data_IF_913433157025
#
_entry.id   IF_913433157025
#
_cell.length_a   1.000
_cell.length_b   1.000
_cell.length_c   1.000
_cell.angle_alpha   90.00
_cell.angle_beta   90.00
_cell.angle_gamma   90.00
#
_symmetry.space_group_name_H-M   'P 1'
#
loop_
_entity.id
_entity.type
_entity.pdbx_description
1 polymer ?
#
# COMPACT_ATOMS: atom_id res chain seq x y z
N UNK A 1 -13.85 8.96 -10.28
CA UNK A 1 -14.15 9.89 -9.81
C UNK A 1 -14.19 10.21 -8.42
N UNK A 2 -13.48 10.82 -7.80
CA UNK A 2 -13.42 11.40 -6.19
C UNK A 2 -14.82 12.16 -5.95
N UNK A 3 -15.59 11.77 -4.89
CA UNK A 3 -16.48 12.45 -3.92
C UNK A 3 -15.82 13.29 -3.23
N UNK A 4 -16.54 14.56 -2.69
CA UNK A 4 -16.06 15.26 -1.62
C UNK A 4 -17.03 16.25 -1.16
N UNK A 5 -17.16 16.19 0.24
CA UNK A 5 -18.32 17.34 0.61
C UNK A 5 -17.35 18.90 1.14
N UNK A 6 -17.97 19.51 1.91
CA UNK A 6 -17.19 20.97 2.19
C UNK A 6 -16.34 20.70 3.37
N UNK A 7 -15.98 19.40 3.48
CA UNK A 7 -15.35 19.28 4.51
C UNK A 7 -14.29 18.13 4.05
N UNK A 8 -14.23 17.11 3.21
CA UNK A 8 -13.26 16.70 3.09
C UNK A 8 -13.53 15.28 1.93
N UNK A 9 -13.04 14.49 1.87
CA UNK A 9 -13.49 13.24 1.15
C UNK A 9 -13.92 12.29 1.47
N UNK A 10 -15.04 11.92 0.93
CA UNK A 10 -15.79 10.66 1.13
C UNK A 10 -16.02 9.44 0.55
N UNK A 11 -15.84 9.50 -0.71
CA UNK A 11 -15.46 8.19 -1.55
C UNK A 11 -15.08 8.45 -3.09
N UNK A 12 -15.63 7.55 -3.70
CA UNK A 12 -15.15 7.47 -5.05
C UNK A 12 -16.86 7.02 -5.88
N UNK A 13 -16.70 7.10 -6.94
CA UNK A 13 -17.70 6.93 -7.75
C UNK A 13 -17.39 5.10 -8.11
N UNK A 14 -18.06 4.42 -8.18
CA UNK A 14 -18.12 3.09 -8.03
C UNK A 14 -19.13 2.88 -9.74
N UNK A 15 -19.95 3.18 -10.02
CA UNK A 15 -21.19 2.83 -10.62
C UNK A 15 -21.81 4.45 -10.95
N UNK A 16 -22.35 4.13 -12.68
CA UNK A 16 -23.12 5.90 -12.63
C UNK A 16 -24.07 4.69 -13.89
N UNK A 17 -25.29 5.16 -13.19
CA UNK A 17 -26.68 5.49 -14.74
C UNK A 17 -27.25 6.70 -15.18
N UNK A 18 -27.96 6.73 -16.40
CA UNK A 18 -28.45 8.15 -16.46
C UNK A 18 -29.03 8.97 -15.40
N UNK A 19 -29.22 8.29 -14.38
CA UNK A 19 -30.02 9.29 -13.50
C UNK A 19 -29.47 8.69 -12.20
N UNK A 20 -28.55 7.97 -11.59
CA UNK A 20 -28.11 7.76 -10.52
C UNK A 20 -26.19 7.29 -10.47
N UNK A 21 -25.78 7.23 -9.47
CA UNK A 21 -24.60 7.24 -9.25
C UNK A 21 -24.23 6.22 -7.69
N UNK A 22 -23.64 5.72 -7.61
CA UNK A 22 -22.93 4.69 -6.49
C UNK A 22 -22.03 5.26 -6.07
N UNK A 23 -21.70 5.74 -5.13
CA UNK A 23 -20.34 6.19 -3.93
C UNK A 23 -19.89 5.31 -3.05
N UNK A 24 -18.89 4.32 -3.47
CA UNK A 24 -17.82 3.38 -2.34
C UNK A 24 -17.26 4.89 -1.25
N UNK A 25 -18.14 4.85 -0.18
CA UNK A 25 -17.67 5.97 0.80
C UNK A 25 -15.92 5.32 1.40
N UNK A 26 -15.18 6.36 1.69
CA UNK A 26 -14.13 5.76 2.84
C UNK A 26 -14.16 4.96 3.67
N UNK A 27 -15.01 4.62 4.57
CA UNK A 27 -15.44 4.09 5.10
C UNK A 27 -15.74 2.67 5.53
N UNK A 28 -16.17 2.30 3.96
CA UNK A 28 -16.21 0.84 3.65
C UNK A 28 -14.54 0.11 4.06
N UNK A 29 -15.28 -1.14 4.43
CA UNK A 29 -13.73 -1.97 4.87
C UNK A 29 -12.85 -2.36 3.36
N UNK A 30 -13.64 -2.62 2.42
CA UNK A 30 -12.89 -2.63 0.76
C UNK A 30 -12.54 -1.50 0.19
N UNK A 31 -12.51 -0.64 1.43
CA UNK A 31 -12.21 1.08 0.71
C UNK A 31 -10.72 1.57 0.67
N UNK A 32 -9.85 1.45 0.01
CA UNK A 32 -8.39 1.98 0.34
C UNK A 32 -7.85 3.18 -0.42
N UNK A 33 -7.78 4.11 0.35
CA UNK A 33 -7.56 5.68 -0.11
C UNK A 33 -5.73 6.09 0.20
N UNK A 34 -4.99 6.36 -0.78
CA UNK A 34 -3.71 6.62 -0.81
C UNK A 34 -3.69 8.13 -0.45
N UNK A 35 -2.72 8.15 0.80
CA UNK A 35 -2.98 9.21 1.83
C UNK A 35 -1.64 9.69 2.14
N UNK A 36 -1.46 11.13 2.97
CA UNK A 36 0.01 11.50 3.74
C UNK A 36 -0.68 12.35 4.92
N UNK A 37 0.82 12.34 5.55
CA UNK A 37 0.32 13.02 6.45
C UNK A 37 0.94 14.31 6.01
N UNK A 38 -0.02 15.69 6.16
CA UNK A 38 0.36 16.62 6.01
C UNK A 38 1.69 17.14 6.45
N UNK A 39 1.73 17.27 7.93
CA UNK A 39 3.02 17.70 8.62
C UNK A 39 4.17 17.14 7.61
N UNK A 40 4.39 16.12 7.92
CA UNK A 40 5.59 15.07 7.60
C UNK A 40 5.83 14.50 6.43
N UNK A 41 4.73 14.51 5.39
CA UNK A 41 4.69 14.17 3.76
C UNK A 41 4.89 12.82 3.70
N UNK A 42 5.10 11.82 5.10
CA UNK A 42 4.95 10.58 5.13
C UNK A 42 3.55 10.27 4.37
N UNK A 43 3.52 9.17 3.50
CA UNK A 43 2.94 8.13 2.89
C UNK A 43 2.23 7.41 3.12
N UNK A 44 1.00 6.87 3.07
CA UNK A 44 0.52 5.54 3.64
C UNK A 44 -0.95 5.11 2.99
N UNK A 45 -1.63 4.33 3.44
CA UNK A 45 -2.73 4.24 3.39
C UNK A 45 -3.55 4.32 4.39
N UNK A 46 -5.04 4.98 4.24
CA UNK A 46 -6.07 4.84 4.72
C UNK A 46 -7.19 3.52 4.54
N UNK A 47 -7.65 2.71 5.09
CA UNK A 47 -8.57 1.77 5.13
C UNK A 47 -9.99 2.02 6.16
N UNK A 48 -10.64 1.71 5.28
CA UNK A 48 -12.45 2.06 5.76
C UNK A 48 -12.48 0.75 7.02
N UNK A 49 -13.22 1.06 7.82
CA UNK A 49 -13.29 0.18 9.06
C UNK A 49 -14.61 -0.55 9.32
N UNK A 50 -15.57 0.28 8.34
CA UNK A 50 -16.86 -0.30 8.35
C UNK A 50 -17.63 1.06 9.20
N UNK A 51 -16.89 1.46 9.59
CA UNK A 51 -18.10 2.91 10.80
C UNK A 51 -17.56 4.00 10.12
N UNK A 52 -18.63 4.68 9.88
CA UNK A 52 -18.51 5.90 9.20
C UNK A 52 -17.78 6.69 10.02
N UNK A 53 -17.51 6.86 11.33
CA UNK A 53 -16.82 7.40 12.08
C UNK A 53 -15.01 7.58 12.52
N UNK A 54 -14.34 6.23 11.82
CA UNK A 54 -13.13 5.89 11.88
C UNK A 54 -12.37 4.97 10.39
N UNK A 55 -11.31 5.76 10.01
CA UNK A 55 -10.75 5.27 9.37
C UNK A 55 -9.29 4.58 10.10
N UNK A 56 -8.60 3.63 9.48
CA UNK A 56 -7.49 2.45 10.82
C UNK A 56 -6.24 3.05 9.25
N UNK A 57 -5.43 2.82 9.74
CA UNK A 57 -3.61 2.93 8.50
C UNK A 57 -2.47 2.17 9.38
N UNK A 58 -2.58 0.66 9.41
CA UNK A 58 -2.04 -0.03 10.23
C UNK A 58 -0.76 -0.66 9.25
N UNK A 59 -0.19 0.34 8.35
CA UNK A 59 1.02 -0.04 7.56
C UNK A 59 1.82 1.30 7.84
N UNK A 60 1.76 1.86 9.11
CA UNK A 60 2.87 3.23 9.37
C UNK A 60 3.84 2.34 10.32
N UNK A 61 5.01 2.73 9.66
CA UNK A 61 6.50 2.39 10.43
C UNK A 61 6.63 2.55 11.77
N UNK A 62 6.76 1.79 12.65
CA UNK A 62 7.44 2.54 14.05
C UNK A 62 7.92 3.81 14.60
N UNK A 63 8.97 3.88 13.29
CA UNK A 63 9.81 4.98 13.50
C UNK A 63 9.51 6.46 12.95
N UNK A 64 7.65 6.30 11.99
CA UNK A 64 7.21 7.64 11.65
C UNK A 64 6.65 8.69 12.88
N UNK A 65 7.32 9.77 12.65
CA UNK A 65 6.54 10.79 12.74
C UNK A 65 5.21 11.33 12.93
N UNK A 66 3.94 10.51 13.65
CA UNK A 66 3.13 10.73 13.28
C UNK A 66 2.33 11.36 15.13
N UNK A 67 1.42 11.59 14.77
CA UNK A 67 0.61 12.75 16.46
C UNK A 67 -0.64 13.13 16.03
N UNK A 68 -1.79 12.11 17.33
CA UNK A 68 -2.63 12.51 17.25
C UNK A 68 -3.12 14.05 16.96
N UNK A 69 -3.94 14.53 15.67
CA UNK A 69 -4.26 15.98 15.65
C UNK A 69 -3.77 16.31 14.13
N UNK A 70 -2.63 15.23 13.99
CA UNK A 70 -2.32 15.26 12.57
C UNK A 70 -3.26 15.40 11.38
N UNK A 71 -2.96 15.95 10.42
CA UNK A 71 -4.29 16.19 9.17
C UNK A 71 -3.61 14.80 8.25
N UNK A 72 -4.65 14.01 7.70
CA UNK A 72 -4.27 13.20 6.53
C UNK A 72 -5.38 14.11 5.17
N UNK A 73 -4.75 14.49 4.05
CA UNK A 73 -5.08 14.54 3.43
C UNK A 73 -4.36 13.45 1.94
N UNK A 74 -5.25 13.68 0.55
CA UNK A 74 -4.93 12.28 -0.51
C UNK A 74 -3.69 12.53 -0.71
N UNK A 75 -3.07 11.63 -1.32
CA UNK A 75 -1.32 11.66 -1.68
C UNK A 75 -1.78 11.95 -3.50
N UNK A 76 -2.39 11.59 -4.01
CA UNK A 76 -2.52 11.83 -5.02
C UNK A 76 -1.80 10.24 -5.87
N UNK A 77 -1.53 9.05 -5.43
CA UNK A 77 -1.10 7.79 -5.64
C UNK A 77 -2.35 7.54 -6.56
N UNK A 78 -1.73 6.91 -7.85
CA UNK A 78 -3.06 6.35 -8.34
C UNK A 78 -3.56 6.69 -9.05
N UNK A 79 -3.54 7.89 -9.29
CA UNK A 79 -4.81 8.77 -9.99
C UNK A 79 -6.04 8.83 -9.50
N UNK A 80 -6.65 8.30 -8.79
CA UNK A 80 -8.16 8.19 -8.13
C UNK A 80 -8.43 9.20 -7.65
N UNK A 81 -7.71 9.99 -6.50
CA UNK A 81 -7.98 11.14 -5.86
C UNK A 81 -6.53 11.94 -5.85
N UNK A 82 -7.47 13.72 -6.57
CA UNK A 82 -6.21 14.19 -6.93
C UNK A 82 -5.52 14.83 -5.77
N UNK A 83 -3.76 15.44 -5.52
CA UNK A 83 -3.48 14.96 -4.16
C UNK A 83 -4.05 16.67 -3.30
N UNK A 84 -3.74 16.25 -2.44
CA UNK A 84 -4.02 17.78 -1.02
C UNK A 84 -5.14 17.64 -0.55
N UNK A 85 -6.25 16.79 -0.87
CA UNK A 85 -7.77 16.97 -0.85
C UNK A 85 -8.04 16.33 0.75
N UNK A 86 -8.65 16.98 2.19
CA UNK A 86 -8.55 16.63 3.54
C UNK A 86 -9.57 15.25 3.31
N UNK A 87 -8.96 14.55 3.83
CA UNK A 87 -9.73 13.51 4.43
C UNK A 87 -9.86 13.15 5.73
N UNK A 88 -8.99 13.20 6.74
CA UNK A 88 -9.14 12.34 8.02
C UNK A 88 -7.95 13.62 8.98
N UNK A 89 -8.69 12.90 10.34
CA UNK A 89 -7.54 14.05 11.49
C UNK A 89 -7.24 12.65 12.55
N UNK A 90 -5.97 12.20 12.33
CA UNK A 90 -5.51 11.51 13.46
C UNK A 90 -5.59 11.61 15.13
N UNK A 91 -6.68 10.02 15.56
CA UNK A 91 -7.59 10.53 16.93
C UNK A 91 -6.79 9.05 17.81
N UNK A 92 -5.90 8.32 17.47
CA UNK A 92 -5.51 7.15 17.91
C UNK A 92 -3.70 7.00 17.28
N UNK A 93 -3.18 7.19 17.90
CA UNK A 93 -1.57 6.17 17.78
C UNK A 93 -1.20 5.27 18.56
N UNK A 94 -1.16 3.81 18.33
CA UNK A 94 -0.49 3.06 19.27
C UNK A 94 0.61 2.63 18.39
N UNK A 95 1.92 2.04 19.72
CA UNK A 95 3.07 1.68 19.34
C UNK A 95 2.89 0.19 19.92
N UNK A 96 2.66 -0.36 19.80
CA UNK A 96 2.82 -1.84 20.67
C UNK A 96 4.02 -2.89 20.95
N UNK A 97 4.85 -2.86 21.57
CA UNK A 97 5.85 -3.02 21.86
C UNK A 97 6.52 -4.56 21.20
N UNK A 98 7.13 -4.35 20.52
CA UNK A 98 8.12 -5.62 19.54
C UNK A 98 7.06 -5.24 18.14
N UNK A 99 6.53 -4.48 17.30
CA UNK A 99 5.72 -4.78 16.52
C UNK A 99 6.46 -3.88 15.73
N UNK A 100 6.29 -4.19 14.19
CA UNK A 100 7.45 -3.23 13.32
C UNK A 100 6.65 -2.24 12.65
N UNK A 101 5.17 -2.24 12.97
CA UNK A 101 4.43 -1.02 12.38
C UNK A 101 3.39 -1.27 13.83
N UNK A 102 2.94 0.93 13.72
CA UNK A 102 2.02 1.11 14.56
C UNK A 102 0.94 1.27 14.03
N UNK A 103 -0.17 1.01 14.86
CA UNK A 103 -1.86 0.83 14.48
C UNK A 103 -2.16 2.77 14.18
N UNK A 104 -2.36 3.22 13.71
CA UNK A 104 -2.98 4.24 13.54
C UNK A 104 -4.36 4.76 12.97
N UNK A 105 -5.41 5.58 14.12
CA UNK A 105 -7.31 5.50 13.97
C UNK A 105 -7.22 6.99 13.51
N UNK A 106 -7.86 7.14 12.30
CA UNK A 106 -8.57 8.63 12.15
C UNK A 106 -9.45 8.61 12.03
N UNK A 107 -10.22 10.07 12.26
CA UNK A 107 -11.68 10.52 11.96
C UNK A 107 -11.79 11.19 11.21
N UNK A 108 -12.92 10.56 9.64
CA UNK A 108 -12.61 11.20 8.94
C UNK A 108 -13.71 12.42 9.15
N UNK A 109 -12.76 13.46 8.23
CA UNK A 109 -13.47 15.12 7.96
C UNK A 109 -14.15 15.18 7.58
N UNK A 110 -15.11 14.59 6.24
CA UNK A 110 -16.19 13.90 5.20
C UNK A 110 -17.28 13.83 6.38
N UNK A 111 -18.72 14.73 6.46
CA UNK A 111 -19.55 13.38 6.69
C UNK A 111 -20.37 12.45 5.87
N UNK A 112 -19.93 11.68 6.69
CA UNK A 112 -20.09 10.42 5.80
C UNK A 112 -21.80 9.86 6.22
N UNK A 113 -22.18 9.97 6.98
CA UNK A 113 -23.75 9.70 7.15
C UNK A 113 -24.79 10.71 7.35
N UNK A 114 -24.96 11.82 6.91
CA UNK A 114 -25.57 12.91 6.84
C UNK A 114 -25.35 14.07 5.66
N UNK A 115 -24.51 13.78 5.06
CA UNK A 115 -23.99 14.64 3.89
C UNK A 115 -25.79 14.58 3.09
N UNK A 116 -26.47 16.29 2.47
CA UNK A 116 -26.99 16.07 1.22
C UNK A 116 -26.78 16.58 0.13
N UNK A 117 -25.45 16.94 -0.24
CA UNK A 117 -24.66 17.49 -1.42
C UNK A 117 -23.38 17.10 -0.97
N UNK A 118 -22.93 17.10 -2.02
CA UNK A 118 -21.43 16.45 -2.90
C UNK A 118 -20.72 16.80 -4.02
N UNK A 119 -19.88 17.04 -4.43
CA UNK A 119 -19.14 17.59 -5.09
C UNK A 119 -18.69 16.63 -6.02
N UNK A 120 -18.11 16.32 -7.25
CA UNK A 120 -17.84 15.33 -8.02
C UNK A 120 -16.29 15.84 -8.27
N UNK A 121 -15.22 16.02 -8.20
CA UNK A 121 -13.90 16.04 -8.64
C UNK A 121 -13.86 15.54 -10.28
N UNK A 122 -13.95 16.47 -10.83
CA UNK A 122 -13.62 16.20 -12.17
C UNK A 122 -12.12 16.37 -12.32
N UNK A 123 -11.08 15.38 -12.93
CA UNK A 123 -9.87 15.44 -13.82
C UNK A 123 -10.26 15.74 -14.89
N UNK A 124 -9.49 17.32 -14.95
CA UNK A 124 -9.37 17.50 -16.65
C UNK A 124 -8.50 16.68 -17.33
N UNK A 125 -9.29 16.38 -18.65
CA UNK A 125 -8.56 15.45 -19.56
C UNK A 125 -7.39 16.32 -19.96
N UNK A 126 -5.92 16.33 -19.03
CA UNK A 126 -4.77 16.88 -19.49
C UNK A 126 -3.77 17.29 -19.11
N UNK A 127 -3.86 16.90 -17.43
CA UNK A 127 -2.76 16.91 -16.41
C UNK A 127 -2.33 15.39 -16.12
N UNK A 128 -2.23 14.63 -17.41
CA UNK A 128 -1.31 13.62 -17.49
C UNK A 128 -0.10 14.49 -17.80
N UNK A 129 0.69 14.63 -16.17
CA UNK A 129 2.39 14.79 -16.03
C UNK A 129 3.02 14.60 -17.74
N UNK A 130 3.22 15.40 -18.17
CA UNK A 130 4.03 14.93 -19.29
C UNK A 130 5.80 14.28 -18.52
N UNK A 131 5.91 13.25 -19.07
CA UNK A 131 7.13 12.73 -18.60
C UNK A 131 8.21 13.64 -18.23
N UNK A 132 8.59 14.52 -17.57
CA UNK A 132 9.66 15.11 -17.40
C UNK A 132 10.82 14.92 -18.67
N UNK A 133 10.96 15.66 -19.37
CA UNK A 133 12.05 15.53 -20.95
C UNK A 133 13.54 15.51 -20.48
N UNK A 134 13.74 15.40 -18.77
CA UNK A 134 14.80 15.29 -18.87
C UNK A 134 15.46 13.71 -18.24
N UNK A 135 15.53 12.57 -19.12
CA UNK A 135 16.22 11.55 -19.21
C UNK A 135 16.26 11.12 -20.20
N UNK A 136 17.30 12.58 -20.89
CA UNK A 136 18.08 12.20 -22.30
C UNK A 136 18.93 11.17 -21.66
N UNK A 137 19.13 9.64 -22.09
CA UNK A 137 19.61 8.40 -22.20
C UNK A 137 20.48 8.91 -23.49
N UNK A 138 21.75 9.35 -22.93
CA UNK A 138 22.53 9.50 -23.74
C UNK A 138 22.92 8.02 -24.41
N UNK A 139 22.53 7.67 -25.93
CA UNK A 139 23.70 6.71 -26.21
C UNK A 139 24.82 5.80 -26.18
N UNK A 140 24.79 4.99 -25.31
CA UNK A 140 26.17 4.76 -24.93
C UNK A 140 26.90 4.16 -25.98
N UNK A 141 27.62 4.86 -25.95
CA UNK A 141 29.31 4.27 -26.89
C UNK A 141 29.10 2.97 -27.18
N UNK A 142 28.74 3.04 -28.25
CA UNK A 142 29.05 1.19 -29.20
C UNK A 142 30.50 0.81 -29.34
N UNK A 143 31.00 -0.06 -27.73
CA UNK A 143 32.05 -0.77 -28.53
C UNK A 143 32.39 -1.72 -28.90
N UNK A 144 32.89 -1.23 -30.16
CA UNK A 144 33.56 -2.33 -30.81
C UNK A 144 34.14 -3.17 -30.43
N UNK A 145 33.77 -4.31 -30.76
CA UNK A 145 34.43 -5.49 -30.58
C UNK A 145 35.48 -5.53 -31.12
N UNK A 146 37.26 -5.46 -31.15
CA UNK A 146 37.75 -6.56 -31.81
C UNK A 146 37.50 -7.44 -32.10
N UNK A 147 37.25 -8.26 -33.28
CA UNK A 147 37.13 -9.66 -33.76
C UNK A 147 38.79 -9.82 -33.69
N UNK A 148 39.38 -10.63 -33.12
CA UNK A 148 40.46 -11.63 -33.54
C UNK A 148 41.29 -12.49 -32.15
N UNK A 149 40.97 -13.81 -31.67
CA UNK A 149 41.62 -14.29 -31.70
C UNK A 149 40.68 -15.95 -31.27
N UNK A 150 40.82 -16.16 -32.52
CA UNK A 150 41.03 -18.17 -32.34
C UNK A 150 41.80 -18.57 -31.84
N UNK A 151 41.59 -20.04 -31.32
CA UNK A 151 42.59 -20.82 -30.65
C UNK A 151 43.25 -21.18 -29.18
N UNK A 152 42.80 -21.69 -28.63
CA UNK A 152 43.12 -22.70 -27.62
C UNK A 152 42.14 -24.09 -27.42
N UNK A 153 42.64 -25.03 -27.68
CA UNK A 153 41.57 -26.26 -27.40
C UNK A 153 42.23 -26.42 -25.50
N UNK A 154 41.35 -26.71 -24.83
CA UNK A 154 41.97 -26.81 -23.25
C UNK A 154 41.03 -28.22 -22.76
N UNK A 155 40.69 -29.49 -22.61
CA UNK A 155 40.42 -30.51 -22.25
C UNK A 155 40.36 -30.53 -20.78
N UNK A 156 39.40 -30.25 -20.07
CA UNK A 156 39.60 -30.89 -18.23
C UNK A 156 38.31 -30.96 -18.22
N UNK A 157 38.41 -32.53 -17.79
CA UNK A 157 37.66 -33.50 -16.93
C UNK A 157 36.44 -32.82 -16.18
N UNK A 158 35.56 -33.78 -16.39
CA UNK A 158 34.07 -33.44 -15.33
C UNK A 158 34.82 -34.82 -14.13
N UNK A 159 34.17 -34.05 -12.81
CA UNK A 159 34.30 -34.50 -11.95
C UNK A 159 32.70 -35.28 -11.65
N UNK A 160 32.92 -36.32 -11.84
CA UNK A 160 31.42 -37.27 -11.39
C UNK A 160 31.39 -37.01 -9.70
N UNK A 161 30.08 -37.55 -9.31
CA UNK A 161 29.86 -38.02 -8.05
C UNK A 161 29.33 -36.56 -6.72
N UNK A 162 28.27 -36.37 -6.78
CA UNK A 162 27.75 -36.39 -5.67
C UNK A 162 26.43 -36.93 -5.29
N UNK A 163 26.60 -37.84 -4.60
CA UNK A 163 25.54 -38.50 -3.79
C UNK A 163 24.41 -37.32 -3.05
N UNK A 164 23.24 -38.31 -3.16
CA UNK A 164 22.19 -37.13 -2.30
C UNK A 164 22.33 -37.77 -0.77
N UNK A 165 21.79 -36.90 0.18
CA UNK A 165 21.95 -36.98 1.28
C UNK A 165 21.01 -37.70 1.85
N UNK A 166 21.08 -38.67 2.78
CA UNK A 166 20.54 -39.87 3.58
C UNK A 166 19.50 -39.35 3.95
N UNK A 167 18.00 -39.75 3.97
CA UNK A 167 16.60 -39.68 4.69
C UNK A 167 16.81 -40.39 6.26
N UNK A 168 16.89 -39.31 7.15
CA UNK A 168 16.99 -39.55 8.58
C UNK A 168 15.65 -40.03 9.37
N UNK A 169 15.28 -41.28 9.29
CA UNK A 169 14.40 -41.59 9.76
C UNK A 169 14.04 -41.44 11.32
N UNK A 170 12.61 -40.88 11.85
CA UNK A 170 12.49 -40.34 13.29
C UNK A 170 12.41 -41.92 13.62
N UNK A 171 12.67 -42.20 15.13
CA UNK A 171 12.15 -43.28 16.24
C UNK A 171 11.39 -42.96 16.08
N UNK A 172 9.43 -43.69 16.35
CA UNK A 172 8.43 -43.18 17.11
C UNK A 172 8.43 -43.39 18.08
N UNK A 173 8.09 -42.42 19.43
CA UNK A 173 8.12 -42.79 20.91
C UNK A 173 5.95 -43.12 21.14
N UNK A 174 5.96 -44.27 21.38
CA UNK A 174 4.82 -44.52 21.56
C UNK A 174 4.70 -44.27 23.34
N UNK A 175 3.97 -43.55 24.09
CA UNK A 175 4.10 -43.85 25.47
C UNK A 175 2.58 -43.51 25.70
N UNK A 176 1.32 -44.82 25.93
CA UNK A 176 -0.01 -45.12 26.28
C UNK A 176 0.24 -44.01 27.84
N UNK A 177 -1.59 -43.85 27.82
CA UNK A 177 -2.00 -43.30 28.98
C UNK A 177 -2.06 -43.82 30.41
N UNK A 178 -2.09 -43.88 31.49
CA UNK A 178 -2.32 -44.92 32.64
C UNK A 178 -3.64 -44.07 33.08
N UNK A 179 -4.92 -44.89 33.03
CA UNK A 179 -6.20 -44.99 33.73
C UNK A 179 -6.13 -45.06 35.27
N UNK A 180 -6.96 -44.46 36.07
CA UNK A 180 -6.67 -44.63 37.87
C UNK A 180 -8.03 -43.67 37.64
N UNK A 181 -8.86 -43.43 37.53
CA UNK A 181 -9.87 -44.22 39.11
C UNK A 181 -10.07 -43.16 40.38
N UNK A 182 -10.56 -43.10 40.96
CA UNK A 182 -11.86 -42.47 42.11
C UNK A 182 -12.37 -41.44 42.20
#
# INVERSE_FOLDING_TARGET
>A
QAVIDGQGVMGQVENTTSRQARVRLISDPEHAIPVQILRTGQRTVALGTGEPGRLSMPNLPMQSDVRVGDRIVTSGLGDRFPAGFPVAEVSTVDRPTGAAFMNVDALPLATLDRGREVLLVLEKPGDAREPSPDVVQEPGDAIEQPADAMEQAGDLEQPDNLEPPEEQEQPGDATEPPGGDS
#
